data_IF_989981559329
#
_entry.id   IF_989981559329
#
_cell.length_a   1.000
_cell.length_b   1.000
_cell.length_c   1.000
_cell.angle_alpha   90.00
_cell.angle_beta   90.00
_cell.angle_gamma   90.00
#
_symmetry.space_group_name_H-M   'P 1'
#
loop_
_entity.id
_entity.type
_entity.pdbx_description
1 polymer ?
#
# COMPACT_ATOMS: atom_id res chain seq x y z
N UNK A 1 -32.43 3.59 -18.32
CA UNK A 1 -30.86 3.06 -18.35
C UNK A 1 -30.25 4.47 -17.55
N UNK A 2 -30.26 4.62 -16.49
CA UNK A 2 -29.39 5.84 -15.77
C UNK A 2 -27.87 6.22 -16.65
N UNK A 3 -27.39 7.06 -17.29
CA UNK A 3 -25.54 7.05 -17.77
C UNK A 3 -25.00 6.59 -15.87
N UNK A 4 -23.91 6.05 -15.88
CA UNK A 4 -23.41 5.97 -14.70
C UNK A 4 -22.53 7.64 -14.22
N UNK A 5 -22.58 7.95 -13.32
CA UNK A 5 -22.27 9.48 -12.89
C UNK A 5 -20.63 9.51 -13.37
N UNK A 6 -20.03 10.31 -13.72
CA UNK A 6 -18.04 10.09 -13.57
C UNK A 6 -17.52 9.50 -13.05
N UNK A 7 -18.31 9.70 -11.82
CA UNK A 7 -17.60 9.25 -10.11
C UNK A 7 -17.47 7.57 -10.52
N UNK A 8 -18.19 7.42 -11.45
CA UNK A 8 -18.81 5.56 -11.34
C UNK A 8 -18.04 4.96 -12.10
N UNK A 9 -17.16 5.61 -13.10
CA UNK A 9 -16.16 4.88 -14.48
C UNK A 9 -15.17 4.69 -13.61
N UNK A 10 -15.15 3.25 -13.53
CA UNK A 10 -13.62 2.82 -13.32
C UNK A 10 -12.18 3.48 -13.55
N UNK A 11 -11.89 3.89 -12.39
CA UNK A 11 -10.51 4.92 -12.47
C UNK A 11 -9.65 3.76 -12.69
N UNK A 12 -8.43 4.12 -13.66
CA UNK A 12 -7.87 3.14 -14.54
C UNK A 12 -6.76 3.66 -13.16
N UNK A 13 -6.69 2.03 -11.95
CA UNK A 13 -5.10 2.30 -11.18
C UNK A 13 -4.18 2.51 -11.70
N UNK A 14 -2.85 3.91 -11.24
CA UNK A 14 -1.72 3.72 -11.53
C UNK A 14 -1.14 2.83 -10.44
N UNK A 15 -0.38 1.79 -10.86
CA UNK A 15 0.34 0.85 -10.07
C UNK A 15 1.57 1.42 -9.68
N UNK A 16 2.72 0.99 -8.69
CA UNK A 16 3.90 1.14 -8.42
C UNK A 16 4.65 0.15 -8.92
N UNK A 17 5.63 0.69 -10.05
CA UNK A 17 6.66 -0.21 -10.81
C UNK A 17 7.67 -0.58 -10.06
N UNK A 18 8.34 -1.77 -9.84
CA UNK A 18 8.94 -2.28 -9.01
C UNK A 18 10.36 -1.32 -9.42
N UNK A 19 10.83 -1.43 -10.49
CA UNK A 19 11.52 -0.40 -11.69
C UNK A 19 12.05 0.85 -10.90
N UNK A 20 11.00 1.57 -10.15
CA UNK A 20 10.38 3.14 -10.16
C UNK A 20 10.59 2.86 -8.25
N UNK A 21 10.24 1.72 -7.73
CA UNK A 21 10.11 1.97 -6.16
C UNK A 21 11.20 2.48 -5.39
N UNK A 22 12.73 2.18 -5.75
CA UNK A 22 13.31 2.96 -5.29
C UNK A 22 13.51 4.21 -4.74
N UNK A 23 13.16 5.12 -5.91
CA UNK A 23 12.55 6.66 -5.93
C UNK A 23 11.56 7.04 -5.53
N UNK A 24 10.88 6.50 -5.63
CA UNK A 24 9.03 6.86 -5.31
C UNK A 24 9.04 6.46 -3.72
N UNK A 25 9.72 5.30 -3.48
CA UNK A 25 9.11 5.08 -1.65
C UNK A 25 9.81 4.81 -1.12
N UNK A 26 11.19 4.04 -1.38
CA UNK A 26 12.16 3.55 -0.49
C UNK A 26 13.04 4.80 0.07
N UNK A 27 13.32 5.93 -0.90
CA UNK A 27 14.10 6.85 -0.79
C UNK A 27 13.27 7.71 0.03
N UNK A 28 12.09 8.16 -0.39
CA UNK A 28 10.96 8.79 1.11
C UNK A 28 11.39 8.71 1.80
N UNK A 29 10.96 7.03 2.20
CA UNK A 29 10.72 6.57 3.67
C UNK A 29 12.10 6.59 4.79
N UNK A 30 13.69 6.28 3.93
CA UNK A 30 14.68 6.81 4.46
C UNK A 30 14.62 8.87 4.69
N UNK A 31 14.16 9.06 4.13
CA UNK A 31 14.64 10.64 4.50
C UNK A 31 13.22 11.01 5.83
N UNK A 32 11.94 10.51 5.32
CA UNK A 32 11.15 11.24 6.17
C UNK A 32 10.57 10.41 7.29
N UNK A 33 11.01 9.17 7.59
CA UNK A 33 10.23 8.13 8.18
C UNK A 33 11.43 7.56 9.11
N UNK A 34 12.02 8.32 9.76
CA UNK A 34 13.40 8.22 10.62
C UNK A 34 13.34 7.38 11.89
N UNK A 35 11.98 7.24 12.45
CA UNK A 35 12.05 6.48 14.08
C UNK A 35 12.17 5.50 13.77
N UNK A 36 12.71 4.57 15.21
CA UNK A 36 12.75 3.50 15.07
C UNK A 36 14.38 3.27 14.43
N UNK A 37 14.68 2.06 14.59
CA UNK A 37 16.16 1.50 14.11
C UNK A 37 16.01 1.90 12.06
N UNK A 38 17.55 2.41 11.92
CA UNK A 38 18.18 2.87 10.56
C UNK A 38 17.15 1.71 9.71
N UNK A 39 16.85 2.37 8.59
CA UNK A 39 16.31 1.56 7.37
C UNK A 39 17.84 0.80 6.37
N UNK A 40 17.73 -0.55 5.82
CA UNK A 40 19.10 -1.05 5.73
C UNK A 40 19.24 -0.72 4.33
N UNK A 41 20.64 -0.63 3.66
CA UNK A 41 20.67 -0.58 2.26
C UNK A 41 19.65 -1.18 1.02
N UNK A 42 18.93 -0.78 0.18
CA UNK A 42 18.06 -1.09 -0.61
C UNK A 42 18.70 -2.43 -1.48
N UNK A 43 20.14 -2.15 -1.46
CA UNK A 43 20.83 -3.40 -2.31
C UNK A 43 20.34 -4.74 -1.05
N UNK A 44 20.28 -4.89 0.07
CA UNK A 44 20.13 -6.16 0.92
C UNK A 44 18.95 -6.51 0.39
N UNK A 45 18.21 -5.87 -0.29
CA UNK A 45 16.28 -6.41 -0.29
C UNK A 45 16.63 -7.84 -1.23
N UNK A 46 15.72 -8.36 -0.67
CA UNK A 46 14.71 -9.40 -1.31
C UNK A 46 14.19 -8.94 -2.66
N UNK A 47 14.88 -9.22 -3.74
CA UNK A 47 13.86 -8.45 -4.90
C UNK A 47 12.37 -8.79 -5.22
N UNK A 48 12.37 -10.90 -5.36
CA UNK A 48 11.26 -11.21 -5.63
C UNK A 48 10.40 -10.56 -4.55
N UNK A 49 10.51 -11.25 -3.25
CA UNK A 49 9.51 -10.82 -1.99
C UNK A 49 8.58 -9.19 -2.49
N UNK A 50 9.60 -8.47 -2.81
CA UNK A 50 9.21 -6.89 -2.94
C UNK A 50 8.48 -6.75 -4.48
N UNK A 51 8.52 -7.57 -5.33
CA UNK A 51 7.73 -7.74 -6.75
C UNK A 51 7.05 -8.40 -6.50
N UNK A 52 6.59 -9.32 -5.68
CA UNK A 52 5.48 -10.20 -5.55
C UNK A 52 4.79 -9.29 -4.39
N UNK A 53 4.68 -8.53 -3.52
CA UNK A 53 4.15 -7.53 -2.76
C UNK A 53 3.47 -6.25 -4.05
N UNK A 54 3.74 -6.04 -4.91
CA UNK A 54 4.21 -4.78 -5.38
C UNK A 54 2.86 -5.02 -6.59
N UNK A 55 3.41 -6.52 -6.82
CA UNK A 55 2.27 -7.08 -7.78
C UNK A 55 0.56 -7.48 -7.50
N UNK A 56 0.56 -7.56 -6.01
CA UNK A 56 -0.33 -8.26 -5.19
C UNK A 56 -1.82 -7.89 -5.91
N UNK A 57 -1.88 -5.97 -5.98
CA UNK A 57 -3.23 -5.40 -6.34
C UNK A 57 -3.41 -5.89 -7.25
N UNK A 58 -2.49 -6.59 -8.41
CA UNK A 58 -2.96 -6.58 -9.93
C UNK A 58 -3.20 -8.36 -9.89
N UNK A 59 -3.53 -8.92 -9.01
CA UNK A 59 -3.79 -10.65 -9.04
C UNK A 59 -5.00 -10.31 -9.58
N UNK A 60 -5.30 -11.22 -10.60
CA UNK A 60 -6.32 -11.89 -11.62
C UNK A 60 -6.67 -13.34 -11.12
N UNK A 61 -7.93 -13.19 -11.28
CA UNK A 61 -8.73 -14.92 -11.15
C UNK A 61 -9.67 -14.98 -12.38
N UNK A 62 -9.87 -15.83 -12.85
CA UNK A 62 -10.89 -16.11 -14.19
C UNK A 62 -11.00 -14.93 -14.76
N UNK A 63 -9.72 -14.11 -15.31
CA UNK A 63 -10.03 -12.65 -15.97
C UNK A 63 -10.59 -11.93 -15.24
N UNK A 64 -10.85 -11.98 -14.06
CA UNK A 64 -11.21 -10.88 -13.28
C UNK A 64 -10.20 -10.48 -12.07
N UNK A 65 -9.99 -9.16 -11.63
CA UNK A 65 -9.32 -8.39 -10.52
C UNK A 65 -9.80 -9.06 -9.18
N UNK A 66 -9.10 -9.90 -8.24
CA UNK A 66 -8.98 -10.18 -7.03
C UNK A 66 -9.21 -9.02 -6.22
N UNK A 67 -9.07 -8.32 -6.27
CA UNK A 67 -9.09 -6.88 -5.35
C UNK A 67 -9.87 -5.73 -6.43
N UNK A 68 -11.06 -5.47 -6.92
CA UNK A 68 -11.15 -4.30 -7.55
C UNK A 68 -11.72 -3.25 -7.67
N UNK A 69 -11.70 -3.01 -6.03
CA UNK A 69 -11.68 -1.86 -5.90
C UNK A 69 -10.37 -1.04 -5.16
N UNK A 70 -10.31 0.42 -5.49
CA UNK A 70 -8.92 0.82 -5.16
C UNK A 70 -8.65 1.10 -3.61
N UNK A 71 -9.54 0.52 -2.53
CA UNK A 71 -9.75 0.35 -1.32
C UNK A 71 -8.72 -0.65 -1.07
N UNK A 72 -9.72 -1.81 -1.79
CA UNK A 72 -9.22 -3.24 -1.74
C UNK A 72 -7.81 -3.63 -1.47
N UNK A 73 -7.21 -2.22 -3.42
CA UNK A 73 -5.80 -2.57 -3.82
C UNK A 73 -5.02 -2.17 -2.81
N UNK A 74 -5.39 -1.19 -2.06
CA UNK A 74 -4.72 -0.17 -1.30
C UNK A 74 -4.21 -1.16 -0.39
N UNK A 75 -5.35 -1.79 0.67
CA UNK A 75 -5.64 -3.11 1.50
C UNK A 75 -4.41 -4.52 1.28
N UNK A 76 -4.45 -4.85 0.27
CA UNK A 76 -3.76 -5.88 -0.05
C UNK A 76 -1.96 -5.37 -0.23
N UNK A 77 -2.17 -4.51 -1.23
CA UNK A 77 -0.64 -3.56 -1.11
C UNK A 77 0.01 -3.51 0.20
N UNK A 78 -0.33 -2.79 0.92
CA UNK A 78 -0.41 -2.53 2.45
C UNK A 78 0.26 -3.60 3.76
N UNK A 79 -0.92 -4.76 3.24
CA UNK A 79 -0.56 -5.89 4.07
C UNK A 79 0.75 -7.28 3.09
N UNK A 80 0.69 -7.06 1.98
CA UNK A 80 1.70 -7.70 1.43
C UNK A 80 2.80 -7.27 1.56
N UNK A 81 3.00 -5.59 1.70
CA UNK A 81 4.36 -4.89 1.91
C UNK A 81 5.45 -5.35 3.01
N UNK A 82 3.88 -5.49 4.23
CA UNK A 82 4.34 -6.13 5.51
C UNK A 82 4.64 -7.42 5.71
N UNK A 83 3.78 -8.15 5.16
CA UNK A 83 3.89 -9.80 5.57
C UNK A 83 4.88 -10.24 4.57
N UNK A 84 5.44 -10.19 3.23
CA UNK A 84 6.16 -10.63 2.92
C UNK A 84 8.09 -10.32 3.15
N UNK A 85 7.69 -9.15 4.22
CA UNK A 85 9.20 -8.77 4.84
C UNK A 85 10.20 -8.46 3.87
N UNK A 86 10.21 -8.01 2.50
CA UNK A 86 11.19 -7.66 1.78
C UNK A 86 12.63 -7.07 2.03
N UNK A 87 12.55 -6.61 3.28
CA UNK A 87 13.90 -5.69 4.03
C UNK A 87 14.36 -6.46 5.06
N UNK A 88 15.56 -6.76 5.22
CA UNK A 88 15.93 -6.69 6.45
C UNK A 88 15.19 -6.26 7.98
N UNK A 89 15.28 -4.93 7.52
CA UNK A 89 14.57 -4.07 8.26
C UNK A 89 13.10 -3.21 8.19
N UNK A 90 12.85 -2.11 8.79
CA UNK A 90 12.15 -1.04 8.61
C UNK A 90 11.11 -1.22 7.57
N UNK A 91 10.40 -2.29 7.19
CA UNK A 91 9.33 -3.11 6.69
C UNK A 91 8.16 -2.58 6.77
N UNK A 92 7.48 -2.07 7.94
CA UNK A 92 6.50 -1.39 8.24
C UNK A 92 6.60 0.10 8.05
N UNK A 93 7.71 0.24 8.36
CA UNK A 93 7.80 2.34 7.80
C UNK A 93 7.85 2.04 6.26
N UNK A 94 8.48 1.19 5.30
CA UNK A 94 8.31 1.06 3.54
C UNK A 94 6.92 0.90 3.41
N UNK A 95 6.39 -0.13 4.33
CA UNK A 95 4.73 -0.37 4.09
C UNK A 95 4.09 0.81 4.07
N UNK A 96 3.85 1.82 5.19
CA UNK A 96 3.24 3.34 5.25
C UNK A 96 3.41 4.10 4.17
N UNK A 97 5.28 4.08 3.84
CA UNK A 97 5.49 4.95 2.41
C UNK A 97 5.10 4.61 1.37
N UNK A 98 4.98 3.44 1.12
CA UNK A 98 4.73 2.86 0.02
C UNK A 98 2.87 3.13 -0.30
N UNK A 99 2.23 2.78 0.69
CA UNK A 99 0.40 3.36 0.97
C UNK A 99 0.28 4.83 0.70
N UNK A 100 1.26 5.13 1.04
CA UNK A 100 1.23 7.05 0.78
C UNK A 100 1.37 7.29 -0.07
N UNK A 101 2.39 6.62 -0.92
CA UNK A 101 2.74 6.70 -2.61
C UNK A 101 1.86 6.62 -3.25
N UNK A 102 1.19 5.55 -2.92
CA UNK A 102 0.09 4.93 -3.88
C UNK A 102 -1.21 5.59 -3.49
N UNK A 103 -1.49 6.00 -2.68
CA UNK A 103 -2.55 7.21 -2.63
C UNK A 103 -2.21 8.53 -3.33
N UNK A 104 -1.25 9.13 -3.33
CA UNK A 104 -0.81 10.46 -4.05
C UNK A 104 -1.03 10.32 -5.54
N UNK A 105 -0.13 8.93 -6.24
CA UNK A 105 -0.08 8.81 -7.48
C UNK A 105 -1.21 8.72 -7.91
N UNK A 106 -2.81 8.67 -7.40
CA UNK A 106 -4.18 8.10 -7.48
C UNK A 106 -5.20 8.73 -7.30
N UNK A 107 -3.96 10.32 -6.88
CA UNK A 107 -5.23 11.33 -6.78
C UNK A 107 -5.48 11.32 -5.75
N UNK A 108 -5.40 10.48 -4.03
CA UNK A 108 -5.97 10.34 -3.10
C UNK A 108 -5.18 10.52 -2.04
N UNK A 109 -5.95 10.50 -0.61
CA UNK A 109 -5.06 10.95 0.27
C UNK A 109 -5.79 10.61 1.27
N UNK A 110 -4.59 10.06 2.94
CA UNK A 110 -5.34 9.60 3.60
C UNK A 110 -5.17 10.38 5.04
N UNK A 111 -6.80 10.67 6.01
CA UNK A 111 -6.37 12.07 7.29
C UNK A 111 -5.75 11.11 8.02
N UNK A 112 -4.82 9.89 8.34
CA UNK A 112 -4.06 9.73 9.44
C UNK A 112 -3.11 10.01 9.63
N UNK A 113 -2.26 10.06 10.60
CA UNK A 113 -0.72 10.39 10.74
C UNK A 113 0.35 9.40 10.22
N UNK A 114 1.09 9.12 9.91
CA UNK A 114 1.71 8.16 9.62
C UNK A 114 2.43 7.43 10.68
N UNK A 115 2.62 8.12 11.99
CA UNK A 115 2.60 7.16 13.30
C UNK A 115 1.57 6.48 13.14
N UNK A 116 0.57 6.90 12.79
CA UNK A 116 -0.79 5.94 13.56
C UNK A 116 -1.06 4.70 12.34
N UNK A 117 -0.58 4.84 10.96
CA UNK A 117 -0.57 4.14 10.37
C UNK A 117 1.07 3.34 10.36
N UNK A 118 1.55 3.75 10.73
CA UNK A 118 2.57 2.41 11.54
C UNK A 118 1.93 1.28 12.79
N UNK A 119 1.50 2.38 13.57
CA UNK A 119 1.26 1.51 14.71
C UNK A 119 -0.22 -0.26 13.90
N UNK A 120 -0.74 0.61 12.42
CA UNK A 120 -1.41 -0.34 11.93
C UNK A 120 -0.83 -1.68 11.59
N UNK A 121 0.57 -1.05 11.14
CA UNK A 121 1.50 -1.75 10.71
C UNK A 121 1.83 -3.02 11.31
N UNK A 122 2.10 -2.23 12.69
CA UNK A 122 2.55 -3.18 13.72
C UNK A 122 1.11 -4.35 14.14
N UNK A 123 0.41 -3.93 14.11
CA UNK A 123 -1.01 -5.05 14.14
C UNK A 123 -1.20 -5.97 13.11
N UNK A 124 -0.75 -4.77 11.61
CA UNK A 124 -0.89 -6.09 10.39
C UNK A 124 0.04 -7.30 10.77
N UNK A 125 1.50 -6.64 11.37
CA UNK A 125 2.65 -7.61 11.18
C UNK A 125 2.60 -8.75 12.27
N UNK A 126 1.99 -8.51 13.53
CA UNK A 126 1.71 -9.67 14.45
C UNK A 126 0.39 -10.56 14.34
N UNK A 127 -0.45 -9.99 13.48
CA UNK A 127 -1.49 -10.85 13.20
C UNK A 127 -0.96 -11.89 12.42
N UNK A 128 -1.87 -13.18 12.86
CA UNK A 128 -1.84 -14.88 12.63
C UNK A 128 -2.32 -14.88 10.88
N UNK A 129 -1.69 -15.49 10.10
CA UNK A 129 -1.94 -15.25 8.73
C UNK A 129 -3.27 -15.75 8.49
N UNK A 130 -3.92 -17.17 9.44
CA UNK A 130 -4.95 -17.69 9.17
C UNK A 130 -6.20 -16.37 9.23
N UNK A 131 -6.07 -15.15 9.56
CA UNK A 131 -6.92 -14.37 9.87
C UNK A 131 -6.30 -12.97 8.81
N UNK A 132 -6.12 -13.79 7.79
CA UNK A 132 -6.00 -12.66 6.15
C UNK A 132 -6.47 -11.68 6.28
N UNK A 133 -8.13 -12.48 5.73
CA UNK A 133 -8.88 -11.98 5.06
C UNK A 133 -9.97 -10.71 6.00
N UNK A 134 -10.03 -11.35 7.46
CA UNK A 134 -10.30 -10.34 8.50
C UNK A 134 -9.28 -9.21 8.46
N UNK A 135 -8.19 -9.27 8.83
CA UNK A 135 -7.43 -8.18 8.62
C UNK A 135 -7.36 -7.36 7.42
N UNK A 136 -7.38 -7.69 5.74
CA UNK A 136 -7.74 -6.76 5.10
C UNK A 136 -9.06 -6.64 4.94
N UNK A 137 -10.36 -6.88 5.59
CA UNK A 137 -11.31 -5.97 5.81
C UNK A 137 -11.05 -5.06 7.14
N UNK A 138 -10.67 -4.99 8.06
CA UNK A 138 -10.25 -4.12 8.71
C UNK A 138 -9.76 -3.25 8.10
N UNK A 139 -8.22 -3.17 7.76
CA UNK A 139 -7.85 -2.59 7.17
C UNK A 139 -8.46 -1.68 6.06
N UNK A 140 -9.07 -2.03 5.17
CA UNK A 140 -9.84 -2.13 4.40
C UNK A 140 -11.05 -0.67 4.84
N UNK A 141 -11.19 -0.74 6.23
CA UNK A 141 -12.57 -0.16 6.33
C UNK A 141 -11.81 1.38 7.02
N UNK A 142 -10.75 1.10 7.42
CA UNK A 142 -10.29 2.21 8.03
C UNK A 142 -9.31 3.09 6.69
N UNK A 143 -9.03 2.28 5.88
CA UNK A 143 -8.57 3.33 4.72
C UNK A 143 -9.97 3.94 4.42
N UNK A 144 -10.92 3.09 3.80
CA UNK A 144 -12.24 3.98 3.72
C UNK A 144 -12.62 5.03 4.65
N UNK A 145 -12.54 4.62 5.50
CA UNK A 145 -13.09 6.15 6.92
C UNK A 145 -12.12 7.35 6.55
N UNK A 146 -10.75 7.64 6.17
CA UNK A 146 -9.87 8.39 6.50
C UNK A 146 -9.28 8.90 5.07
N UNK A 147 -9.70 7.91 3.88
CA UNK A 147 -9.28 8.33 2.89
C UNK A 147 -10.03 9.59 2.12
N UNK A 148 -9.35 10.71 1.53
CA UNK A 148 -10.16 11.55 0.84
C UNK A 148 -9.57 11.54 -0.57
N UNK A 149 -10.50 12.52 -1.82
CA UNK A 149 -9.86 13.11 -3.16
C UNK A 149 -8.73 14.07 -2.73
N UNK A 150 -7.54 13.88 -3.20
CA UNK A 150 -6.88 15.12 -3.14
C UNK A 150 -5.89 14.91 -4.44
N UNK A 151 -6.40 15.37 -6.12
CA UNK A 151 -5.96 15.34 -7.14
C UNK A 151 -4.66 16.43 -6.99
N UNK A 152 -3.64 15.99 -7.56
CA UNK A 152 -2.13 16.17 -8.17
C UNK A 152 -2.07 17.77 -8.43
N UNK A 153 -1.82 18.91 -8.11
CA UNK A 153 -2.25 20.12 -8.69
C UNK A 153 -0.61 20.34 -9.76
N UNK A 154 -0.78 20.14 -10.92
CA UNK A 154 -0.49 20.69 -11.57
C UNK A 154 0.19 22.07 -12.25
#
# INVERSE_FOLDING_TARGET
MEKPSKDSLPHKTVWIDIKDFEYVCFNLALELLTFNEPIPDYNTRNNALLDSALASPKHMFNSKLLYPTFIEQASILFYSMIKNHPFLNGNKRIAVMTLLVFFAINGKWIRIKPTDLYKLAIITSQSDPKFRDTILKKNAQIIKKYMINRPLKI
#
